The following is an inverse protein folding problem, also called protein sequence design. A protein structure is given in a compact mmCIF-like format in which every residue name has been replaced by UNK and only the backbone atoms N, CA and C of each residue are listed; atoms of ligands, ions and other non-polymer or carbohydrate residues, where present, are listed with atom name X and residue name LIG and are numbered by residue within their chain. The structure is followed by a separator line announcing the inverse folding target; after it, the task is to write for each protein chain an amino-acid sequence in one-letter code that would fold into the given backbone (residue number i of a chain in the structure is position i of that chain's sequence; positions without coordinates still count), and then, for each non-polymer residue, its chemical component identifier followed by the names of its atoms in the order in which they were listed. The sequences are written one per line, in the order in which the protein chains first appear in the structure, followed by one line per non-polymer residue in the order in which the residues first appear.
data_IF_247796079362
#
_entry.id   IF_247796079362
#
_cell.length_a   1.000
_cell.length_b   1.000
_cell.length_c   1.000
_cell.angle_alpha   90.00
_cell.angle_beta   90.00
_cell.angle_gamma   90.00
#
_symmetry.space_group_name_H-M   'P 1'
#
loop_
_entity.id
_entity.type
_entity.pdbx_description
1 polymer ?
#
# COMPACT_ATOMS: atom_id res chain seq x y z
N UNK A 1 -18.99 16.34 8.54
CA UNK A 1 -18.35 15.19 9.01
C UNK A 1 -19.14 14.04 8.13
N UNK A 2 -18.80 13.53 7.20
CA UNK A 2 -19.16 12.26 6.61
C UNK A 2 -18.47 11.16 7.68
N UNK A 3 -19.56 10.43 8.13
CA UNK A 3 -19.61 9.22 8.82
C UNK A 3 -18.81 8.15 7.76
N UNK A 4 -17.37 7.89 7.36
CA UNK A 4 -17.31 7.18 6.11
C UNK A 4 -18.18 5.68 6.96
N UNK A 5 -18.47 4.99 5.77
CA UNK A 5 -19.05 3.82 5.75
C UNK A 5 -18.16 2.69 5.83
N UNK A 6 -17.78 1.76 6.99
CA UNK A 6 -17.35 0.79 7.13
C UNK A 6 -17.24 0.17 6.03
N UNK A 7 -15.39 -0.27 5.90
CA UNK A 7 -15.09 -0.96 4.17
C UNK A 7 -15.26 -0.23 3.71
N UNK A 8 -16.35 0.49 2.88
CA UNK A 8 -16.00 1.21 1.83
C UNK A 8 -14.91 1.27 1.48
N UNK A 9 -14.28 0.96 0.07
CA UNK A 9 -12.86 1.26 -0.70
C UNK A 9 -13.21 2.63 -1.22
N UNK A 10 -12.33 3.53 -0.69
CA UNK A 10 -12.04 5.01 -1.58
C UNK A 10 -10.55 4.69 -2.79
N UNK A 11 -10.70 4.53 -3.96
CA UNK A 11 -10.14 4.83 -5.21
C UNK A 11 -9.67 5.65 -5.59
N UNK A 12 -8.32 6.43 -5.62
CA UNK A 12 -7.92 7.45 -6.53
C UNK A 12 -7.11 6.70 -7.83
N UNK A 13 -7.33 7.17 -8.98
CA UNK A 13 -6.95 6.63 -10.52
C UNK A 13 -6.75 5.12 -10.61
N UNK A 14 -6.40 4.49 -11.35
CA UNK A 14 -5.71 3.38 -11.55
C UNK A 14 -4.17 3.11 -11.15
N UNK A 15 -4.00 1.85 -11.40
CA UNK A 15 -2.59 1.78 -9.89
C UNK A 15 -1.75 1.34 -11.97
N UNK A 16 -2.44 1.11 -13.06
CA UNK A 16 -1.52 1.37 -14.92
C UNK A 16 -0.86 2.82 -14.99
N UNK A 17 -2.17 4.07 -14.39
CA UNK A 17 -2.11 5.47 -15.00
C UNK A 17 -0.14 5.85 -14.14
N UNK A 18 0.11 6.12 -13.08
CA UNK A 18 1.49 5.99 -12.57
C UNK A 18 2.49 5.59 -13.50
N UNK A 19 2.18 4.33 -14.14
CA UNK A 19 3.35 3.11 -14.51
C UNK A 19 3.38 4.19 -16.34
N UNK A 20 1.94 4.70 -17.20
CA UNK A 20 1.50 5.35 -18.25
C UNK A 20 2.53 6.61 -18.39
N UNK A 21 2.94 6.98 -16.92
CA UNK A 21 3.45 8.65 -16.89
C UNK A 21 2.74 9.47 -16.45
N UNK A 22 1.28 8.93 -16.00
CA UNK A 22 0.22 9.99 -15.89
C UNK A 22 0.53 9.98 -14.24
N UNK A 23 1.41 10.63 -13.69
CA UNK A 23 1.83 10.97 -12.27
C UNK A 23 1.28 12.76 -11.51
N UNK A 24 0.84 13.28 -12.69
CA UNK A 24 0.13 14.21 -12.03
C UNK A 24 -0.51 14.30 -11.07
N UNK A 25 -0.33 15.46 -10.04
CA UNK A 25 -0.24 15.64 -8.47
C UNK A 25 -2.12 14.92 -7.46
N UNK A 26 -2.29 14.00 -7.48
CA UNK A 26 -3.52 13.30 -6.65
C UNK A 26 -3.66 13.89 -5.89
N UNK A 27 -4.50 13.25 -4.76
CA UNK A 27 -5.32 13.63 -3.38
C UNK A 27 -3.61 13.48 -2.45
N UNK A 28 -3.10 14.56 -1.42
CA UNK A 28 -2.76 14.30 -0.59
C UNK A 28 -2.93 13.66 0.39
N UNK A 29 -1.93 12.96 0.79
CA UNK A 29 -1.75 12.22 2.07
C UNK A 29 -2.79 12.69 3.27
N UNK A 30 -2.76 13.94 3.45
CA UNK A 30 -3.41 14.19 4.68
C UNK A 30 -5.44 14.15 3.99
N UNK A 31 -5.31 14.25 2.93
CA UNK A 31 -6.92 14.20 2.03
C UNK A 31 -7.54 12.86 2.60
N UNK A 32 -6.60 11.52 2.19
CA UNK A 32 -6.70 10.17 2.15
C UNK A 32 -7.23 9.61 3.95
N UNK A 33 -6.53 10.37 4.80
CA UNK A 33 -6.64 9.80 6.22
C UNK A 33 -8.49 10.60 6.57
N UNK A 34 -8.99 11.34 5.68
CA UNK A 34 -10.60 11.28 5.81
C UNK A 34 -11.52 10.75 5.18
N UNK A 35 -10.27 9.26 4.66
CA UNK A 35 -11.96 8.60 3.77
C UNK A 35 -11.42 7.19 4.51
N UNK A 36 -10.32 7.10 5.06
CA UNK A 36 -9.80 5.72 5.61
C UNK A 36 -9.01 5.78 6.36
N UNK A 37 -8.91 4.45 7.24
CA UNK A 37 -7.59 4.29 8.77
C UNK A 37 -6.74 3.49 7.95
N UNK A 38 -6.72 2.76 7.10
CA UNK A 38 -6.45 1.84 6.24
C UNK A 38 -5.84 1.64 4.72
N UNK A 39 -4.34 1.64 4.03
CA UNK A 39 -4.61 1.57 2.78
C UNK A 39 -3.32 1.30 2.53
N UNK A 40 -3.19 1.46 1.09
CA UNK A 40 -1.79 1.35 -0.16
C UNK A 40 -2.04 2.73 -1.11
N UNK A 41 -0.61 2.85 -1.42
CA UNK A 41 -0.91 3.44 -2.43
C UNK A 41 0.65 4.01 -3.01
N UNK A 42 1.00 4.85 -4.45
CA UNK A 42 2.60 5.20 -4.44
C UNK A 42 2.20 6.75 -4.35
N UNK A 43 3.50 7.49 -3.67
CA UNK A 43 3.62 8.81 -4.29
C UNK A 43 4.36 9.33 -5.66
N UNK A 44 3.93 10.76 -5.72
CA UNK A 44 4.19 11.67 -6.74
C UNK A 44 5.79 11.46 -6.87
N UNK A 45 6.77 11.29 -7.76
CA UNK A 45 8.37 11.38 -7.60
C UNK A 45 8.59 13.02 -7.37
N UNK A 46 7.64 14.03 -8.02
CA UNK A 46 8.24 14.95 -7.68
C UNK A 46 7.40 15.64 -6.73
N UNK A 47 6.39 14.89 -5.86
CA UNK A 47 5.57 15.34 -4.27
C UNK A 47 6.78 16.07 -3.20
N UNK A 48 7.79 15.50 -3.51
CA UNK A 48 8.87 15.68 -2.02
C UNK A 48 8.70 17.57 -1.89
N UNK A 49 8.60 17.81 -0.16
CA UNK A 49 8.73 18.99 -0.05
C UNK A 49 9.59 19.01 0.37
N UNK A 50 11.29 18.77 -0.31
CA UNK A 50 12.87 18.75 0.16
C UNK A 50 12.90 18.38 -1.37
N UNK A 51 12.36 19.37 -1.94
CA UNK A 51 13.14 19.77 -3.67
C UNK A 51 14.76 20.05 -3.71
N UNK A 52 15.45 19.99 -2.71
CA UNK A 52 16.85 20.13 -2.44
C UNK A 52 17.53 18.70 -2.79
N UNK A 53 17.37 17.91 -2.85
CA UNK A 53 18.12 16.76 -2.62
C UNK A 53 17.72 16.28 -4.53
N UNK A 54 18.96 16.48 -5.26
CA UNK A 54 18.87 16.38 -7.01
C UNK A 54 18.93 15.04 -7.48
N UNK A 55 17.69 13.99 -6.95
CA UNK A 55 17.71 12.90 -6.83
C UNK A 55 16.11 12.58 -7.60
N UNK A 56 16.82 12.67 -9.12
CA UNK A 56 16.07 12.85 -10.46
C UNK A 56 15.75 11.29 -10.43
N UNK A 57 15.77 10.11 -9.48
CA UNK A 57 15.40 9.11 -9.84
C UNK A 57 14.62 8.40 -8.02
N UNK A 58 13.53 9.15 -8.33
CA UNK A 58 12.57 9.07 -6.69
C UNK A 58 11.11 8.39 -7.07
N UNK A 59 11.26 7.50 -8.29
CA UNK A 59 10.30 6.51 -8.76
C UNK A 59 9.38 5.64 -8.08
N UNK A 60 9.87 5.28 -7.01
CA UNK A 60 9.58 3.69 -6.29
C UNK A 60 8.82 4.09 -4.48
N UNK A 61 8.23 5.19 -4.20
CA UNK A 61 7.97 5.59 -2.93
C UNK A 61 6.71 5.38 -2.81
N UNK A 62 6.70 4.07 -1.78
CA UNK A 62 5.07 3.48 -1.45
C UNK A 62 4.54 4.30 -0.43
N UNK A 63 2.86 4.62 -0.68
CA UNK A 63 1.94 4.84 0.50
C UNK A 63 1.90 3.15 1.76
N UNK A 64 2.38 3.27 2.97
CA UNK A 64 1.08 2.75 3.73
C UNK A 64 0.40 3.37 4.38
N UNK A 65 -0.54 3.41 4.82
CA UNK A 65 -1.41 3.70 5.65
C UNK A 65 -1.85 2.43 6.84
N UNK A 66 -1.51 3.41 8.02
CA UNK A 66 -2.47 2.53 8.89
C UNK A 66 -2.22 3.32 10.68
N UNK A 67 -3.27 2.63 10.71
CA UNK A 67 -4.32 3.45 11.91
C UNK A 67 -4.64 4.59 11.83
N UNK A 68 -4.59 5.20 10.48
CA UNK A 68 -4.67 6.82 9.88
C UNK A 68 -3.39 7.74 10.26
N UNK A 69 -2.48 6.61 10.40
CA UNK A 69 -1.03 7.38 10.12
C UNK A 69 -0.63 6.78 8.72
N UNK A 70 -0.21 7.47 8.02
CA UNK A 70 0.39 7.51 6.84
C UNK A 70 1.90 7.68 6.79
N UNK A 71 2.73 6.29 6.27
CA UNK A 71 4.01 6.10 5.95
C UNK A 71 4.55 5.90 4.38
N UNK A 72 5.20 6.45 4.65
CA UNK A 72 5.86 6.42 2.95
C UNK A 72 7.89 5.59 3.35
N UNK A 73 7.72 4.48 2.34
CA UNK A 73 8.45 3.64 2.47
C UNK A 73 8.84 3.53 1.05
N UNK A 74 10.56 4.54 0.78
CA UNK A 74 11.23 4.76 0.46
C UNK A 74 11.99 3.59 -0.63
N UNK A 75 11.71 3.16 -1.90
CA UNK A 75 11.94 2.11 -2.92
C UNK A 75 13.68 3.09 -3.52
N UNK A 76 14.49 2.26 -2.74
CA UNK A 76 15.88 3.12 -2.76
C UNK A 76 16.24 3.07 -3.97
N UNK A 77 16.62 4.04 -4.89
CA UNK A 77 16.92 4.65 -6.52
C UNK A 77 18.20 5.84 -6.20
N UNK A 78 18.79 6.25 -5.17
CA UNK A 78 19.37 6.95 -5.06
C UNK A 78 21.02 6.49 -3.98
N UNK A 79 22.12 7.15 -4.66
CA UNK A 79 23.64 6.74 -4.41
C UNK A 79 24.03 7.54 -2.45
N UNK A 80 23.37 6.99 -2.28
CA UNK A 80 23.45 7.99 -0.51
C UNK A 80 22.50 7.96 0.44
N UNK A 81 21.06 7.60 -0.08
CA UNK A 81 19.85 7.19 0.90
C UNK A 81 19.96 5.85 1.34
N UNK A 82 19.53 5.50 2.86
CA UNK A 82 19.16 4.73 3.25
C UNK A 82 18.42 3.96 2.71
N UNK A 83 18.57 2.98 1.70
CA UNK A 83 17.35 2.19 0.87
C UNK A 83 16.52 1.29 1.88
N UNK A 84 14.83 1.74 1.37
CA UNK A 84 13.88 0.85 2.55
C UNK A 84 14.08 1.70 4.14
N UNK A 85 14.14 2.81 3.74
CA UNK A 85 13.71 4.37 5.19
C UNK A 85 12.27 4.12 5.20
N UNK A 86 12.06 3.66 6.60
CA UNK A 86 10.43 4.16 6.30
C UNK A 86 10.40 5.46 7.41
N UNK A 87 9.74 6.63 6.56
CA UNK A 87 8.96 7.61 7.33
C UNK A 87 7.71 8.37 7.50
N UNK A 88 7.03 8.65 8.60
CA UNK A 88 5.86 9.35 8.27
C UNK A 88 6.11 10.54 7.20
N UNK A 89 4.91 10.53 6.62
CA UNK A 89 4.97 11.08 5.19
C UNK A 89 4.11 12.57 5.37
N UNK A 90 4.69 13.75 4.49
CA UNK A 90 4.66 14.66 4.42
C UNK A 90 3.14 14.82 4.06
N UNK A 91 1.92 15.84 4.63
CA UNK A 91 0.83 15.56 4.15
C UNK A 91 0.39 16.38 3.29
N UNK A 92 0.95 17.18 2.47
CA UNK A 92 0.89 17.68 1.54
C UNK A 92 1.36 16.95 0.04
N UNK A 93 1.87 15.47 0.63
CA UNK A 93 2.69 14.88 -0.61
C UNK A 93 1.27 14.26 -1.61
N UNK A 94 1.61 14.58 -2.80
CA UNK A 94 0.66 13.83 -3.67
C UNK A 94 0.42 12.66 -3.92
N UNK A 95 -0.78 11.94 -4.15
CA UNK A 95 -0.41 10.30 -4.62
C UNK A 95 -1.12 10.28 -6.06
N UNK A 96 -0.41 9.78 -6.75
CA UNK A 96 -1.16 10.07 -8.37
C UNK A 96 -1.97 8.10 -8.35
N UNK A 97 -1.88 7.64 -7.06
CA UNK A 97 -2.91 6.08 -7.25
C UNK A 97 -2.58 6.21 -5.40
N UNK A 98 -4.00 5.67 -4.89
CA UNK A 98 -4.14 5.48 -3.52
C UNK A 98 -5.15 4.33 -3.59
N UNK A 99 -5.42 3.37 -2.54
CA UNK A 99 -6.64 3.02 -2.25
C UNK A 99 -6.59 2.78 -0.48
N UNK A 100 -7.80 3.30 -0.07
CA UNK A 100 -8.10 3.41 1.47
C UNK A 100 -9.78 2.89 1.62
N UNK A 101 -9.88 2.26 2.77
CA UNK A 101 -10.87 1.63 3.81
C UNK A 101 -10.61 2.54 4.95
N UNK A 102 -11.92 2.68 5.29
CA UNK A 102 -12.20 2.81 7.11
C UNK A 102 -12.75 1.14 7.22
N UNK A 103 -11.15 0.77 7.95
CA UNK A 103 -11.29 -0.68 8.00
C UNK A 103 -11.79 -0.53 9.47
N UNK A 104 -12.95 -1.91 9.15
CA UNK A 104 -13.82 -2.79 10.06
C UNK A 104 -14.02 -4.00 10.05
N UNK A 105 -12.65 -5.05 10.40
CA UNK A 105 -13.11 -6.70 10.09
C UNK A 105 -14.29 -6.92 10.67
N UNK A 106 -14.92 -7.65 9.67
CA UNK A 106 -15.86 -8.32 10.16
C UNK A 106 -15.76 -10.19 10.64
N UNK A 107 -14.58 -10.37 10.37
CA UNK A 107 -13.72 -11.82 10.68
C UNK A 107 -12.46 -11.42 11.44
N UNK A 108 -12.32 -12.57 12.08
CA UNK A 108 -10.83 -12.47 12.79
C UNK A 108 -10.55 -14.30 13.16
N UNK A 109 -9.45 -14.73 12.19
CA UNK A 109 -9.26 -16.23 12.26
C UNK A 109 -7.31 -16.20 13.03
N UNK A 110 -6.98 -16.65 13.31
CA UNK A 110 -6.04 -16.95 14.04
C UNK A 110 -5.21 -18.49 12.57
N UNK A 111 -4.43 -17.53 11.91
CA UNK A 111 -3.70 -18.84 10.68
C UNK A 111 -2.40 -19.08 11.18
N UNK A 112 -2.19 -20.59 11.37
CA UNK A 112 -1.18 -20.97 11.95
C UNK A 112 -0.08 -21.96 11.01
N UNK A 113 0.92 -20.84 10.17
CA UNK A 113 1.58 -20.92 9.37
C UNK A 113 1.15 -20.73 8.26
N UNK A 114 1.48 -19.55 7.57
CA UNK A 114 1.06 -18.98 6.61
C UNK A 114 2.06 -19.41 5.50
N UNK A 115 2.31 -19.91 4.66
CA UNK A 115 3.05 -20.22 3.48
C UNK A 115 3.01 -19.57 2.14
N UNK A 116 3.04 -18.46 2.33
CA UNK A 116 3.21 -17.29 1.38
C UNK A 116 1.43 -16.73 0.74
N UNK A 117 1.24 -16.08 0.49
CA UNK A 117 0.25 -14.98 0.46
C UNK A 117 -0.56 -15.58 -0.43
N UNK A 118 -0.37 -16.72 -1.36
CA UNK A 118 -1.51 -17.19 -1.95
C UNK A 118 -2.29 -18.20 -1.20
N UNK A 119 -1.89 -18.48 0.10
CA UNK A 119 -2.51 -19.43 1.38
C UNK A 119 -3.73 -18.46 1.39
N UNK A 120 -3.43 -17.10 1.79
CA UNK A 120 -4.47 -16.17 1.64
C UNK A 120 -5.45 -16.20 0.66
N UNK A 121 -5.47 -16.23 -0.83
CA UNK A 121 -6.01 -16.60 -1.82
C UNK A 121 -7.31 -17.44 -1.44
N UNK A 122 -6.78 -19.22 -1.25
CA UNK A 122 -8.22 -19.91 -0.54
C UNK A 122 -9.27 -19.36 0.31
N UNK A 123 -8.52 -18.33 0.99
CA UNK A 123 -9.59 -17.87 2.25
C UNK A 123 -10.39 -16.90 1.35
N UNK A 124 -10.28 -16.31 0.62
CA UNK A 124 -11.05 -15.40 -0.29
C UNK A 124 -11.65 -16.00 -1.73
N UNK A 125 -11.76 -16.84 -1.75
CA UNK A 125 -12.04 -18.22 -2.92
C UNK A 125 -13.40 -17.97 -3.04
N UNK A 126 -14.15 -17.91 -1.57
CA UNK A 126 -15.33 -17.81 -1.26
C UNK A 126 -16.48 -16.36 -2.09
N UNK A 127 -15.48 -15.55 -1.94
CA UNK A 127 -15.84 -14.02 -2.42
C UNK A 127 -14.94 -13.76 -3.87
N UNK A 128 -15.67 -14.22 -4.59
CA UNK A 128 -14.75 -14.26 -5.80
C UNK A 128 -15.45 -12.67 -6.78
N UNK A 129 -16.39 -12.12 -6.50
CA UNK A 129 -16.65 -10.83 -7.23
C UNK A 129 -17.03 -9.86 -6.05
N UNK A 130 -16.20 -9.74 -4.72
CA UNK A 130 -16.45 -8.75 -3.89
C UNK A 130 -14.57 -8.61 -3.55
N UNK A 131 -14.37 -7.25 -3.44
CA UNK A 131 -13.12 -6.26 -2.44
C UNK A 131 -13.29 -7.12 -1.12
N UNK A 132 -12.13 -7.60 -0.78
CA UNK A 132 -11.31 -7.78 0.82
C UNK A 132 -10.82 -6.81 1.21
N UNK A 133 -10.64 -6.03 1.98
CA UNK A 133 -10.03 -5.73 2.90
C UNK A 133 -9.09 -6.60 4.30
N UNK A 134 -7.92 -6.83 4.36
CA UNK A 134 -7.19 -7.94 4.98
C UNK A 134 -5.74 -6.96 5.80
N UNK A 135 -6.01 -7.65 7.34
CA UNK A 135 -4.92 -7.36 8.08
C UNK A 135 -4.12 -8.31 8.60
N UNK A 136 -2.95 -8.74 8.44
CA UNK A 136 -2.27 -9.90 8.91
C UNK A 136 -1.27 -9.03 10.33
N UNK A 137 -1.48 -9.77 11.21
CA UNK A 137 -0.45 -9.09 12.47
C UNK A 137 0.49 -10.54 12.82
N UNK A 138 1.43 -11.17 12.73
CA UNK A 138 2.31 -12.00 12.77
C UNK A 138 3.82 -11.90 13.40
N UNK A 139 4.52 -12.65 13.70
CA UNK A 139 6.13 -12.77 13.95
C UNK A 139 6.31 -13.55 12.55
N UNK A 140 6.97 -13.00 11.37
CA UNK A 140 7.29 -13.40 10.19
C UNK A 140 8.82 -14.10 10.70
N UNK A 141 8.87 -15.15 10.03
CA UNK A 141 10.06 -15.92 9.88
C UNK A 141 11.12 -15.23 8.76
N UNK A 142 10.11 -15.23 7.89
CA UNK A 142 10.90 -14.40 6.45
C UNK A 142 9.87 -13.43 5.93
N UNK A 143 10.48 -12.54 5.90
CA UNK A 143 9.40 -11.69 4.54
C UNK A 143 9.86 -11.02 3.51
N UNK A 144 9.73 -11.13 2.25
CA UNK A 144 11.07 -10.70 1.31
C UNK A 144 9.98 -9.47 0.36
N UNK A 145 10.66 -8.09 0.85
CA UNK A 145 10.00 -7.04 0.08
C UNK A 145 10.60 -7.00 -1.09
N UNK A 146 9.86 -6.83 -2.13
CA UNK A 146 10.09 -6.46 -3.43
C UNK A 146 10.29 -4.74 -3.51
N UNK A 147 11.66 -4.94 -3.46
CA UNK A 147 13.13 -4.09 -3.56
C UNK A 147 13.47 -4.73 -4.47
N UNK A 148 14.63 -3.48 -5.70
CA UNK A 148 15.49 -4.14 -6.47
C UNK A 148 16.88 -4.36 -5.95
N UNK A 149 16.84 -4.80 -4.31
CA UNK A 149 17.87 -5.99 -4.27
C UNK A 149 16.90 -7.19 -3.24
N UNK A 150 16.09 -7.51 -4.06
CA UNK A 150 15.49 -8.55 -2.99
C UNK A 150 15.51 -9.13 -1.55
N UNK A 151 15.74 -7.83 -0.40
CA UNK A 151 15.86 -7.87 1.15
C UNK A 151 14.78 -9.02 1.65
N UNK A 152 15.29 -9.96 2.39
CA UNK A 152 14.44 -11.07 3.02
C UNK A 152 14.71 -10.27 4.61
N UNK A 153 13.72 -9.67 4.69
CA UNK A 153 13.28 -9.85 6.53
C UNK A 153 13.28 -11.19 7.27
N UNK A 154 14.18 -10.97 8.06
CA UNK A 154 13.90 -11.90 9.14
C UNK A 154 13.61 -12.40 10.32
N UNK A 155 12.97 -12.82 10.89
CA UNK A 155 12.44 -12.85 12.50
C UNK A 155 12.03 -11.63 12.84
N UNK A 156 10.70 -11.19 12.35
CA UNK A 156 10.21 -9.93 12.42
C UNK A 156 8.56 -9.97 13.03
N UNK A 157 8.30 -9.27 13.69
CA UNK A 157 7.15 -9.03 14.63
C UNK A 157 6.73 -7.92 13.47
N UNK A 158 5.35 -7.78 12.85
CA UNK A 158 4.74 -6.74 12.01
C UNK A 158 3.56 -6.81 11.17
N UNK A 159 3.27 -5.65 10.65
CA UNK A 159 1.56 -6.01 10.24
C UNK A 159 1.95 -6.25 8.99
N UNK A 160 1.08 -6.70 7.99
CA UNK A 160 0.27 -6.46 6.47
C UNK A 160 -0.42 -6.45 6.52
N UNK A 161 -1.09 -5.21 5.26
CA UNK A 161 -2.10 -5.08 5.04
C UNK A 161 -2.59 -5.09 4.01
N UNK A 162 -3.60 -5.20 3.05
CA UNK A 162 -3.70 -5.58 1.80
C UNK A 162 -5.04 -5.43 1.14
N UNK A 163 -5.12 -5.56 -0.08
CA UNK A 163 -6.87 -5.62 -0.69
C UNK A 163 -6.61 -7.14 -1.52
N UNK A 164 -7.52 -7.91 -1.38
CA UNK A 164 -8.07 -8.71 -2.49
C UNK A 164 -9.27 -8.54 -3.22
N UNK A 165 -8.51 -8.33 -4.52
CA UNK A 165 -9.21 -7.78 -5.56
C UNK A 165 -9.78 -8.84 -6.21
N UNK A 166 -11.28 -8.59 -7.09
CA UNK A 166 -11.72 -9.89 -7.76
C UNK A 166 -11.38 -9.22 -8.96
N UNK A 167 -11.05 -10.65 -9.57
CA UNK A 167 -10.32 -10.80 -11.06
C UNK A 167 -11.43 -9.89 -12.33
N UNK A 168 -12.26 -10.04 -12.10
CA UNK A 168 -13.20 -8.79 -12.88
C UNK A 168 -12.57 -7.31 -12.86
N UNK A 169 -11.84 -6.85 -11.47
CA UNK A 169 -11.50 -5.33 -11.32
C UNK A 169 -10.16 -5.43 -11.36
N UNK A 170 -9.10 -6.20 -11.45
CA UNK A 170 -7.77 -6.53 -11.80
C UNK A 170 -7.16 -5.48 -13.05
N UNK A 171 -7.92 -4.64 -13.98
CA UNK A 171 -7.75 -3.54 -14.93
C UNK A 171 -7.80 -2.26 -14.21
N UNK A 172 -8.75 -2.33 -13.10
CA UNK A 172 -9.06 -0.86 -12.49
C UNK A 172 -8.09 -1.30 -11.39
N UNK A 173 -7.95 -1.97 -10.17
CA UNK A 173 -7.38 -1.80 -8.78
C UNK A 173 -6.20 -2.21 -8.86
N UNK A 174 -5.70 -3.13 -9.83
CA UNK A 174 -4.63 -4.26 -9.94
C UNK A 174 -4.63 -5.60 -9.76
N UNK A 175 -4.00 -6.24 -10.47
CA UNK A 175 -4.44 -7.64 -9.85
C UNK A 175 -3.56 -7.68 -8.92
N UNK A 176 -4.33 -8.19 -7.77
CA UNK A 176 -3.93 -8.73 -6.49
C UNK A 176 -2.25 -9.52 -6.37
N UNK A 177 -1.75 -10.02 -7.46
CA UNK A 177 -0.35 -10.31 -7.35
C UNK A 177 0.66 -9.02 -6.27
N UNK A 178 1.25 -9.43 -5.39
CA UNK A 178 2.50 -8.94 -4.96
C UNK A 178 3.16 -8.28 -5.36
N UNK A 179 3.17 -8.08 -6.48
CA UNK A 179 4.55 -7.61 -7.46
C UNK A 179 3.85 -5.84 -7.65
N UNK A 180 3.97 -5.44 -6.71
CA UNK A 180 3.35 -3.86 -6.30
C UNK A 180 4.24 -3.28 -4.84
#
# INVERSE_FOLDING_TARGET
MVIPIPNDIFQYSVPSAPFSGLQDAGPTASALTNHGTYGIGIFCPNSNANANSGHENAGNDTLILLDSTAYRVSGGGGSGGKKGAVSVAAPEAGLPFAMVTPFAPTCRSAINGLNGIEALENEFKEMPNSYVSFRIKARFESVLLERDDGEVVRDVEGTIFGFAVPVWAAPVSGKGDPGL
#
